data_IF_125608510242
#
_entry.id   IF_125608510242
#
_cell.length_a   1.000
_cell.length_b   1.000
_cell.length_c   1.000
_cell.angle_alpha   90.00
_cell.angle_beta   90.00
_cell.angle_gamma   90.00
#
_symmetry.space_group_name_H-M   'P 1'
#
loop_
_entity.id
_entity.type
_entity.pdbx_description
1 polymer ?
#
# COMPACT_ATOMS: atom_id res chain seq x y z
N UNK A 1 0.15 -22.36 -22.45
CA UNK A 1 1.51 -21.61 -21.53
C UNK A 1 1.88 -20.53 -22.27
N UNK A 2 1.53 -18.92 -22.12
CA UNK A 2 1.82 -17.80 -22.61
C UNK A 2 3.29 -17.58 -21.65
N UNK A 3 4.65 -17.10 -21.84
CA UNK A 3 5.67 -17.12 -21.38
C UNK A 3 5.00 -15.39 -20.83
N UNK A 4 5.44 -15.13 -19.69
CA UNK A 4 5.38 -13.96 -18.42
C UNK A 4 6.54 -13.16 -18.95
N UNK A 5 6.50 -11.76 -19.51
CA UNK A 5 7.61 -10.93 -19.39
C UNK A 5 7.66 -10.24 -18.71
N UNK A 6 8.50 -10.77 -17.10
CA UNK A 6 9.02 -9.81 -15.90
C UNK A 6 10.56 -9.48 -15.45
N UNK A 7 10.62 -8.48 -14.96
CA UNK A 7 12.06 -8.22 -14.32
C UNK A 7 12.18 -8.91 -13.13
N UNK A 8 13.04 -9.58 -12.58
CA UNK A 8 13.16 -10.14 -11.32
C UNK A 8 13.89 -8.96 -10.19
N UNK A 9 13.08 -8.22 -9.14
CA UNK A 9 13.57 -7.08 -8.13
C UNK A 9 13.92 -7.66 -6.78
N UNK A 10 15.76 -7.39 -6.15
CA UNK A 10 16.03 -7.61 -5.18
C UNK A 10 16.66 -6.76 -4.07
N UNK A 11 16.81 -6.68 -2.70
CA UNK A 11 17.27 -5.58 -2.19
C UNK A 11 16.79 -4.47 -2.62
N UNK A 12 18.23 -3.14 -2.78
CA UNK A 12 18.00 -1.98 -3.06
C UNK A 12 17.14 -1.75 -4.33
N UNK A 13 17.18 -2.70 -5.66
CA UNK A 13 16.48 -2.76 -7.18
C UNK A 13 14.99 -2.51 -6.69
N UNK A 14 14.39 -3.45 -5.49
CA UNK A 14 12.95 -2.74 -4.92
C UNK A 14 12.72 -1.30 -4.64
N UNK A 15 13.33 -0.52 -4.08
CA UNK A 15 13.22 0.77 -3.49
C UNK A 15 13.57 1.87 -5.12
N UNK A 16 14.79 1.24 -5.23
CA UNK A 16 14.89 2.43 -7.04
C UNK A 16 13.79 2.01 -8.15
N UNK A 17 13.20 0.48 -8.40
CA UNK A 17 11.92 0.52 -9.27
C UNK A 17 10.80 1.20 -8.91
N UNK A 18 10.45 0.01 -7.77
CA UNK A 18 9.03 0.72 -7.37
C UNK A 18 8.55 2.03 -6.77
N UNK A 19 9.60 2.76 -6.19
CA UNK A 19 9.57 3.70 -5.38
C UNK A 19 10.28 5.33 -5.96
N UNK A 20 11.40 5.05 -6.57
CA UNK A 20 11.39 6.18 -7.15
C UNK A 20 11.37 6.40 -8.75
N UNK A 21 11.77 4.93 -9.04
CA UNK A 21 11.01 5.47 -11.01
C UNK A 21 10.04 5.13 -11.47
N UNK A 22 9.00 4.40 -10.86
CA UNK A 22 7.61 3.86 -10.91
C UNK A 22 6.61 4.52 -9.87
N UNK A 23 6.42 5.00 -9.12
CA UNK A 23 5.29 5.31 -7.81
C UNK A 23 6.08 6.67 -7.71
N UNK A 24 6.68 6.80 -7.72
CA UNK A 24 6.83 9.03 -7.65
C UNK A 24 6.77 9.11 -8.81
N UNK A 25 6.28 9.03 -10.13
CA UNK A 25 6.00 9.12 -11.73
C UNK A 25 4.77 8.65 -11.85
N UNK A 26 4.15 8.18 -10.70
CA UNK A 26 2.40 7.86 -11.25
C UNK A 26 1.87 8.73 -11.81
N UNK A 27 0.80 8.71 -12.69
CA UNK A 27 0.19 9.72 -13.26
C UNK A 27 -1.60 9.76 -13.01
N UNK A 28 -2.02 9.01 -13.16
CA UNK A 28 -3.40 8.54 -12.94
C UNK A 28 -3.89 7.98 -12.02
N UNK A 29 -3.22 6.81 -11.43
CA UNK A 29 -3.64 6.07 -10.28
C UNK A 29 -2.32 5.31 -9.78
N UNK A 30 -2.50 4.71 -8.44
CA UNK A 30 -1.84 3.96 -7.83
C UNK A 30 -2.68 3.20 -6.59
N UNK A 31 -2.87 1.74 -7.00
CA UNK A 31 -3.13 0.83 -6.10
C UNK A 31 -2.28 -0.36 -5.31
N UNK A 32 -2.04 -0.22 -3.68
CA UNK A 32 -1.21 -0.82 -3.31
C UNK A 32 -1.86 -1.89 -2.29
N UNK A 33 -1.35 -3.10 -2.40
CA UNK A 33 -1.50 -3.83 -1.29
C UNK A 33 -0.60 -4.34 -0.46
N UNK A 34 -0.79 -4.67 0.88
CA UNK A 34 0.20 -4.90 1.97
C UNK A 34 0.01 -5.28 3.01
N UNK A 35 0.61 -6.31 4.00
CA UNK A 35 0.05 -6.74 5.26
C UNK A 35 0.57 -5.72 6.15
N UNK A 36 2.20 -4.84 5.71
CA UNK A 36 2.02 -3.94 6.74
C UNK A 36 2.53 -2.64 5.93
N UNK A 37 2.14 -1.47 6.49
CA UNK A 37 1.87 -0.30 6.45
C UNK A 37 2.88 0.59 6.79
N UNK A 38 4.40 0.88 6.59
CA UNK A 38 4.93 1.45 7.73
C UNK A 38 5.72 3.01 7.29
N UNK A 39 5.59 3.96 7.44
CA UNK A 39 6.42 5.22 7.28
C UNK A 39 7.60 4.93 6.81
N UNK A 40 8.41 5.24 6.05
CA UNK A 40 9.97 5.13 4.81
C UNK A 40 10.37 6.77 4.73
N UNK A 41 11.63 6.74 4.44
CA UNK A 41 12.37 7.90 3.94
C UNK A 41 12.30 7.56 2.47
N UNK A 42 11.84 8.47 1.75
CA UNK A 42 11.79 8.69 0.58
C UNK A 42 12.81 9.61 -0.35
N UNK A 43 14.20 9.45 -1.13
CA UNK A 43 14.52 10.73 -1.86
C UNK A 43 13.69 11.38 -2.78
N UNK A 44 13.80 12.51 -2.50
CA UNK A 44 12.70 13.82 -2.67
C UNK A 44 13.39 14.72 -3.25
N UNK A 45 14.05 15.43 -4.91
CA UNK A 45 14.97 16.35 -4.83
C UNK A 45 16.21 16.52 -3.88
N UNK A 46 16.73 15.33 -3.98
CA UNK A 46 17.89 15.01 -3.27
C UNK A 46 17.94 15.12 -1.65
N UNK A 47 16.85 15.37 -0.94
CA UNK A 47 16.37 15.07 0.43
C UNK A 47 15.64 13.74 0.47
N UNK A 48 15.73 13.16 1.92
CA UNK A 48 14.69 12.04 2.50
C UNK A 48 13.79 12.54 3.00
N UNK A 49 12.50 12.83 2.88
CA UNK A 49 11.26 12.78 2.89
C UNK A 49 9.78 11.85 3.58
N UNK A 50 9.44 11.25 4.48
CA UNK A 50 8.61 10.42 4.78
C UNK A 50 7.68 10.44 2.85
N UNK A 51 7.46 8.81 2.77
CA UNK A 51 6.52 8.28 1.79
C UNK A 51 5.28 9.23 2.18
N UNK A 52 5.09 9.43 2.95
CA UNK A 52 3.22 10.92 3.08
C UNK A 52 3.45 11.99 2.26
N UNK A 53 4.47 12.44 2.05
CA UNK A 53 4.89 13.55 1.67
C UNK A 53 4.72 13.35 -0.32
N UNK A 54 5.71 12.31 -0.43
CA UNK A 54 4.88 11.76 -1.97
C UNK A 54 3.79 11.42 -2.50
N UNK A 55 2.69 10.55 -1.76
CA UNK A 55 1.75 10.79 -1.77
C UNK A 55 0.70 12.57 -1.42
N UNK A 56 1.13 12.89 -0.86
CA UNK A 56 0.77 14.09 -1.14
C UNK A 56 1.20 14.86 -2.20
N UNK A 57 2.12 14.46 -2.87
CA UNK A 57 2.64 15.35 -3.94
C UNK A 57 1.72 15.04 -5.09
N UNK A 58 1.59 13.25 -5.06
CA UNK A 58 0.59 12.64 -6.20
C UNK A 58 -0.43 13.11 -5.90
N UNK A 59 -1.15 13.04 -4.66
CA UNK A 59 -2.72 13.16 -4.81
C UNK A 59 -2.63 14.80 -5.39
N UNK A 60 -1.92 16.06 -4.98
CA UNK A 60 -2.03 17.38 -5.13
C UNK A 60 -2.55 17.60 -6.72
N UNK A 61 -1.39 16.14 -8.03
CA UNK A 61 -1.16 16.08 -9.07
C UNK A 61 -2.72 15.34 -10.08
N UNK A 62 -3.21 15.09 -8.78
CA UNK A 62 -5.12 14.73 -9.36
C UNK A 62 -4.66 12.81 -9.30
N UNK A 63 -3.39 12.34 -8.64
CA UNK A 63 -3.39 10.88 -8.61
C UNK A 63 -3.86 10.10 -7.61
N UNK A 64 -5.39 9.33 -8.29
CA UNK A 64 -6.07 8.55 -7.10
C UNK A 64 -5.44 7.32 -6.34
N UNK A 65 -4.86 7.72 -4.92
CA UNK A 65 -4.17 7.02 -4.35
C UNK A 65 -4.92 6.02 -3.62
N UNK A 66 -4.78 4.53 -3.53
CA UNK A 66 -5.90 3.54 -3.06
C UNK A 66 -4.73 2.27 -2.30
N UNK A 67 -4.88 2.14 -1.20
CA UNK A 67 -3.97 1.06 -0.19
C UNK A 67 -5.09 -0.04 0.76
N UNK A 68 -4.99 -1.17 0.63
CA UNK A 68 -5.49 -1.76 0.81
C UNK A 68 -4.26 -2.83 2.02
N UNK A 69 -5.07 -2.49 3.30
CA UNK A 69 -3.21 -3.01 4.73
C UNK A 69 -4.45 -4.18 5.37
N UNK A 70 -3.48 -5.14 6.17
CA UNK A 70 -4.15 -6.21 6.84
C UNK A 70 -4.19 -5.35 8.04
N UNK A 71 -2.53 -4.59 8.65
CA UNK A 71 -2.34 -4.10 10.16
C UNK A 71 -2.67 -2.68 10.39
N UNK A 72 -2.96 -2.15 11.39
CA UNK A 72 -3.23 -0.81 11.49
C UNK A 72 -1.55 0.06 11.23
N UNK A 73 -1.99 0.85 10.71
CA UNK A 73 -0.77 1.38 9.85
C UNK A 73 0.43 1.84 11.22
N UNK A 74 1.64 1.71 10.92
CA UNK A 74 2.65 2.18 12.21
C UNK A 74 2.25 3.65 12.89
N UNK A 75 2.75 3.70 13.72
CA UNK A 75 2.41 5.20 14.35
C UNK A 75 3.24 6.70 14.03
N UNK A 76 4.38 6.14 13.07
CA UNK A 76 5.28 7.37 12.44
C UNK A 76 4.05 7.59 11.12
N UNK A 77 3.55 6.61 10.16
CA UNK A 77 3.20 6.71 8.96
C UNK A 77 1.67 7.85 9.40
N UNK A 78 1.14 7.16 10.80
CA UNK A 78 -0.35 7.80 10.87
C UNK A 78 -0.44 9.26 11.51
N UNK A 79 1.14 9.17 12.02
CA UNK A 79 1.56 11.05 12.66
C UNK A 79 1.72 11.77 11.47
N UNK A 80 2.62 10.89 10.57
CA UNK A 80 2.68 12.24 9.51
C UNK A 80 1.40 12.44 8.36
N UNK A 81 0.64 11.20 8.13
CA UNK A 81 -1.18 11.49 7.42
C UNK A 81 -1.66 11.99 7.75
N UNK A 82 -1.89 11.58 9.31
CA UNK A 82 -3.05 12.86 10.01
C UNK A 82 -2.72 14.69 9.77
N UNK A 83 -0.98 14.89 9.60
CA UNK A 83 -0.94 16.20 9.38
C UNK A 83 -1.29 16.48 7.78
N UNK A 84 -1.88 15.83 7.30
CA UNK A 84 -1.84 16.02 5.60
C UNK A 84 -3.29 16.50 5.16
N UNK A 85 -3.68 17.40 5.49
CA UNK A 85 -5.46 17.91 5.55
C UNK A 85 -6.11 17.08 3.74
N UNK A 86 -5.44 17.39 3.09
CA UNK A 86 -5.57 17.04 1.85
C UNK A 86 -5.77 14.99 1.85
N UNK A 87 -4.92 14.08 1.84
CA UNK A 87 -4.73 13.01 2.16
C UNK A 87 -5.54 12.52 3.33
N UNK A 88 -5.78 13.48 4.29
CA UNK A 88 -7.18 12.93 5.40
C UNK A 88 -8.46 12.77 4.39
N UNK A 89 -8.94 14.05 3.64
CA UNK A 89 -9.98 14.49 2.91
C UNK A 89 -10.30 13.54 1.82
N UNK A 90 -9.69 12.41 1.71
CA UNK A 90 -9.56 11.40 0.58
C UNK A 90 -8.75 11.68 -0.38
N UNK A 91 -7.70 12.24 -0.82
CA UNK A 91 -6.20 12.20 -1.25
C UNK A 91 -6.13 11.04 -1.42
N UNK A 92 -5.75 10.15 0.40
CA UNK A 92 -5.24 8.54 -0.22
C UNK A 92 -6.14 8.17 0.30
N UNK A 93 -6.81 7.21 0.16
CA UNK A 93 -7.89 6.16 0.63
C UNK A 93 -6.97 4.81 1.36
N UNK A 94 -7.57 4.74 2.41
CA UNK A 94 -7.11 3.58 3.09
C UNK A 94 -8.36 2.35 3.39
N UNK A 95 -7.76 1.33 3.09
CA UNK A 95 -8.60 0.20 3.85
C UNK A 95 -8.47 -0.84 4.77
N UNK A 96 -9.08 -1.73 5.38
CA UNK A 96 -8.43 -2.83 6.34
C UNK A 96 -8.14 -3.87 5.90
N UNK A 97 -8.33 -4.81 5.50
CA UNK A 97 -8.46 -6.08 5.24
C UNK A 97 -7.45 -6.51 5.72
N UNK A 98 -7.80 -7.86 7.45
CA UNK A 98 -6.96 -8.88 7.74
C UNK A 98 -6.74 -9.53 7.19
N UNK A 99 -7.39 -10.28 6.09
CA UNK A 99 -6.61 -11.35 4.91
C UNK A 99 -5.97 -10.82 4.15
N UNK A 100 -5.57 -9.67 3.69
CA UNK A 100 -4.75 -8.93 3.31
C UNK A 100 -3.52 -9.32 3.51
N UNK A 101 -2.77 -10.31 2.49
CA UNK A 101 -1.20 -11.33 2.44
C UNK A 101 -0.47 -10.97 1.21
N UNK A 102 -0.97 -10.47 0.17
CA UNK A 102 -0.26 -10.20 -1.04
C UNK A 102 0.13 -8.75 -1.23
N UNK A 103 1.41 -8.50 -1.68
CA UNK A 103 1.97 -7.32 -1.52
C UNK A 103 2.27 -6.74 -3.05
N UNK A 104 1.27 -6.03 -3.80
CA UNK A 104 1.45 -5.32 -4.75
C UNK A 104 1.70 -3.91 -4.44
N UNK A 105 2.08 -3.71 -6.01
CA UNK A 105 1.65 -2.14 -6.10
C UNK A 105 1.84 -2.00 -7.96
N UNK A 106 -0.13 -1.44 -8.04
CA UNK A 106 -0.17 -1.29 -9.18
C UNK A 106 -0.03 0.24 -9.72
N UNK A 107 0.64 0.32 -10.72
CA UNK A 107 0.76 1.91 -11.07
C UNK A 107 0.27 2.19 -12.42
N UNK A 108 -1.00 3.03 -12.71
CA UNK A 108 -1.84 3.85 -13.94
C UNK A 108 -2.10 2.58 -14.86
N UNK A 109 -2.72 1.44 -13.86
CA UNK A 109 -3.03 0.07 -14.90
C UNK A 109 -2.33 -0.03 -15.77
N UNK A 110 -1.05 0.36 -15.55
CA UNK A 110 0.07 -0.23 -17.19
C UNK A 110 1.43 -0.91 -16.51
N UNK A 111 1.45 -0.95 -15.03
CA UNK A 111 2.29 -1.65 -14.52
C UNK A 111 2.56 -2.08 -12.83
N UNK A 112 3.18 -3.20 -12.73
CA UNK A 112 2.79 -3.70 -11.60
C UNK A 112 3.96 -4.34 -10.69
N UNK A 113 4.46 -4.41 -9.77
CA UNK A 113 5.07 -5.09 -8.73
C UNK A 113 4.49 -6.06 -8.04
N UNK A 114 5.11 -7.17 -8.06
CA UNK A 114 4.38 -7.90 -6.74
C UNK A 114 5.79 -9.28 -6.15
N UNK A 115 5.24 -8.95 -5.02
CA UNK A 115 6.88 -9.84 -4.15
C UNK A 115 6.40 -10.34 -2.74
N UNK A 116 7.44 -10.29 -1.81
CA UNK A 116 7.40 -10.53 -0.83
C UNK A 116 7.27 -9.19 0.03
N UNK A 117 7.88 -8.08 -0.23
CA UNK A 117 8.14 -6.99 0.55
C UNK A 117 6.50 -6.13 0.44
N UNK A 118 6.32 -6.08 2.14
CA UNK A 118 5.59 -4.93 2.58
C UNK A 118 5.97 -3.54 2.11
N UNK A 119 4.87 -2.70 2.31
CA UNK A 119 5.37 -1.34 2.28
C UNK A 119 6.03 -0.27 3.31
N UNK A 120 7.65 -0.80 3.63
CA UNK A 120 8.29 -0.40 4.61
C UNK A 120 9.60 -0.23 4.20
N UNK A 121 10.11 0.56 4.92
CA UNK A 121 11.59 1.03 4.37
C UNK A 121 12.43 -0.39 4.53
N UNK A 122 12.13 -1.50 5.34
CA UNK A 122 13.47 -2.56 5.60
C UNK A 122 12.91 -3.85 4.08
N UNK A 123 11.51 -3.66 4.02
CA UNK A 123 10.68 -4.06 2.78
C UNK A 123 11.03 -3.65 1.86
N UNK A 124 11.25 -2.79 0.98
CA UNK A 124 11.42 -2.10 -0.42
C UNK A 124 12.58 -1.62 -0.05
N UNK A 125 13.57 -1.70 0.45
CA UNK A 125 14.99 -1.97 0.14
C UNK A 125 15.36 -0.91 0.89
N UNK A 126 14.78 0.49 1.10
CA UNK A 126 14.95 1.81 1.45
C UNK A 126 15.86 2.11 2.75
N UNK A 127 16.33 1.17 3.51
CA UNK A 127 17.22 1.07 4.37
C UNK A 127 18.52 0.99 3.93
N UNK A 128 19.33 0.91 4.79
CA UNK A 128 20.64 0.20 4.78
C UNK A 128 21.31 -1.12 4.69
N UNK A 129 22.20 -1.48 3.55
CA UNK A 129 22.17 -2.59 3.84
C UNK A 129 22.08 -3.52 4.76
N UNK A 130 22.40 -3.33 6.13
CA UNK A 130 22.80 -4.39 7.04
C UNK A 130 21.32 -3.77 7.88
N UNK A 131 20.43 -3.55 7.29
CA UNK A 131 18.88 -3.21 7.80
C UNK A 131 17.57 -3.67 6.69
N UNK A 132 18.03 -4.29 6.25
CA UNK A 132 17.22 -4.45 4.73
C UNK A 132 16.67 -5.79 5.21
N UNK A 133 15.24 -6.27 5.18
CA UNK A 133 14.91 -7.22 4.74
C UNK A 133 15.27 -8.27 3.40
N UNK A 134 15.47 -9.46 3.54
CA UNK A 134 16.02 -10.23 2.49
C UNK A 134 14.38 -10.47 1.63
N UNK A 135 14.11 -9.99 0.63
CA UNK A 135 13.14 -9.67 -0.18
C UNK A 135 12.93 -9.84 -1.77
N UNK A 136 12.06 -10.81 -2.76
CA UNK A 136 12.45 -10.74 -3.51
C UNK A 136 10.24 -10.38 -4.37
N UNK A 137 11.00 -9.94 -5.88
CA UNK A 137 9.64 -10.17 -6.25
C UNK A 137 9.40 -9.65 -7.71
N UNK A 138 8.98 -9.61 -8.35
CA UNK A 138 9.00 -9.06 -9.59
C UNK A 138 8.32 -8.23 -10.35
N UNK A 139 8.28 -7.01 -11.28
CA UNK A 139 7.79 -6.52 -12.13
C UNK A 139 7.05 -6.66 -13.37
N UNK A 140 6.03 -6.41 -14.04
CA UNK A 140 5.91 -6.84 -15.13
C UNK A 140 4.49 -5.41 -15.68
N UNK A 141 4.75 -5.21 -17.13
CA UNK A 141 3.85 -4.84 -18.04
C UNK A 141 2.73 -5.83 -18.71
N UNK A 142 2.86 -7.38 -18.46
CA UNK A 142 1.67 -8.14 -19.04
C UNK A 142 0.53 -7.96 -18.39
N UNK A 143 -0.29 -7.57 -19.66
CA UNK A 143 -1.71 -7.04 -19.36
C UNK A 143 -2.85 -8.56 -19.02
N UNK A 144 -2.92 -9.81 -19.05
CA UNK A 144 -3.51 -10.54 -18.57
C UNK A 144 -2.89 -10.74 -16.79
N UNK A 145 -1.48 -10.40 -16.75
CA UNK A 145 -0.89 -10.30 -15.23
C UNK A 145 -1.75 -9.05 -14.32
N UNK A 146 -1.67 -7.71 -15.21
CA UNK A 146 -2.03 -6.59 -14.50
C UNK A 146 -3.59 -6.33 -14.45
N UNK A 147 -4.05 -7.10 -15.22
CA UNK A 147 -5.62 -7.82 -15.00
C UNK A 147 -6.27 -8.58 -13.73
N UNK A 148 -5.58 -9.29 -14.10
CA UNK A 148 -5.64 -10.58 -12.32
C UNK A 148 -5.59 -9.89 -11.44
N UNK A 149 -4.24 -8.89 -11.31
CA UNK A 149 -4.14 -8.09 -10.10
C UNK A 149 -4.84 -7.07 -9.44
N UNK A 150 -5.03 -6.52 -10.47
CA UNK A 150 -6.45 -5.60 -10.47
C UNK A 150 -7.87 -6.40 -10.23
N UNK A 151 -8.21 -7.02 -10.40
CA UNK A 151 -8.98 -7.72 -10.26
C UNK A 151 -9.51 -8.15 -8.60
N UNK A 152 -8.65 -9.18 -8.33
CA UNK A 152 -8.05 -9.45 -7.35
C UNK A 152 -8.24 -7.88 -5.70
N UNK A 153 -7.39 -6.90 -6.19
CA UNK A 153 -7.32 -5.79 -5.61
C UNK A 153 -8.88 -5.50 -5.75
N UNK A 154 -9.72 -5.23 -6.22
CA UNK A 154 -11.05 -4.17 -6.47
C UNK A 154 -12.16 -5.46 -5.97
N UNK A 155 -11.60 -6.99 -5.96
CA UNK A 155 -12.71 -7.60 -5.64
C UNK A 155 -12.56 -7.56 -3.99
N UNK A 156 -11.19 -7.42 -3.37
CA UNK A 156 -10.81 -6.92 -1.44
C UNK A 156 -11.70 -5.56 -1.61
N UNK A 157 -11.21 -4.50 -2.35
CA UNK A 157 -11.34 -3.26 -2.54
C UNK A 157 -12.78 -3.05 -1.98
N UNK A 158 -13.78 -3.70 -2.83
CA UNK A 158 -15.05 -3.69 -3.11
C UNK A 158 -15.87 -4.15 -1.80
N UNK A 159 -15.69 -4.92 -1.14
CA UNK A 159 -16.08 -5.76 -0.03
C UNK A 159 -16.67 -6.83 -0.40
N UNK A 160 -16.59 -7.61 -2.11
CA UNK A 160 -16.85 -8.52 -2.94
C UNK A 160 -16.82 -9.38 -1.79
N UNK A 161 -15.30 -9.71 -1.02
CA UNK A 161 -15.35 -11.15 -0.56
C UNK A 161 -16.02 -11.10 1.34
N UNK A 162 -16.52 -9.72 1.54
CA UNK A 162 -16.70 -9.75 2.74
C UNK A 162 -18.14 -10.43 3.22
N UNK A 163 -19.06 -11.15 2.45
CA UNK A 163 -19.94 -11.44 2.62
C UNK A 163 -19.91 -12.77 3.49
N UNK A 164 -19.04 -13.75 2.93
CA UNK A 164 -18.65 -14.94 3.38
C UNK A 164 -17.60 -14.98 4.31
N UNK A 165 -17.11 -13.88 4.44
CA UNK A 165 -15.80 -13.42 5.34
C UNK A 165 -15.80 -13.63 6.90
N UNK A 166 -15.31 -15.32 7.15
CA UNK A 166 -15.67 -15.90 8.51
C UNK A 166 -14.92 -14.81 9.63
N UNK A 167 -14.24 -13.44 9.39
CA UNK A 167 -13.65 -12.79 9.97
C UNK A 167 -14.58 -11.51 10.05
N UNK A 168 -15.36 -11.58 9.40
CA UNK A 168 -16.11 -10.16 9.12
C UNK A 168 -16.57 -9.08 10.87
N UNK A 169 -17.01 -10.38 11.53
CA UNK A 169 -17.64 -9.79 13.21
C UNK A 169 -16.07 -9.22 13.95
N UNK A 170 -14.99 -9.57 13.39
CA UNK A 170 -13.55 -9.17 14.15
C UNK A 170 -13.21 -8.16 13.20
N UNK A 171 -13.46 -7.86 12.05
CA UNK A 171 -12.96 -6.65 10.90
C UNK A 171 -13.01 -5.33 11.55
N UNK A 172 -12.20 -4.32 11.66
CA UNK A 172 -12.45 -3.23 11.98
C UNK A 172 -12.91 -2.06 11.01
N UNK A 173 -12.74 -2.52 9.76
CA UNK A 173 -13.38 -1.82 8.03
C UNK A 173 -14.55 -2.92 7.68
N UNK A 174 -15.29 -3.66 7.83
CA UNK A 174 -16.37 -4.35 7.06
C UNK A 174 -16.81 -3.33 5.99
N UNK A 175 -16.77 -4.00 4.82
CA UNK A 175 -16.64 -3.12 3.58
C UNK A 175 -18.81 -3.69 3.15
N UNK A 176 -19.39 -2.75 2.80
CA UNK A 176 -20.13 -3.23 2.27
C UNK A 176 -21.52 -3.07 4.07
N UNK A 177 -21.44 -2.08 4.84
CA UNK A 177 -22.02 -1.49 5.58
C UNK A 177 -22.02 0.11 5.83
N UNK A 178 -22.52 0.52 4.76
CA UNK A 178 -22.85 2.28 4.96
C UNK A 178 -21.26 2.84 4.96
N UNK A 179 -21.33 3.71 4.15
CA UNK A 179 -21.05 5.53 3.74
C UNK A 179 -20.39 5.63 5.03
N UNK A 180 -19.24 5.40 6.39
CA UNK A 180 -18.93 6.45 6.96
C UNK A 180 -18.02 7.30 6.12
N UNK A 181 -17.72 8.45 6.63
CA UNK A 181 -16.60 8.78 6.47
C UNK A 181 -15.44 8.73 7.74
N UNK A 182 -14.34 8.60 6.57
CA UNK A 182 -12.92 7.97 6.69
C UNK A 182 -12.50 8.38 8.25
N UNK A 183 -12.82 7.39 9.59
CA UNK A 183 -12.51 7.68 10.88
C UNK A 183 -10.86 8.29 10.97
N UNK A 184 -10.63 9.06 11.11
CA UNK A 184 -9.48 9.73 12.38
C UNK A 184 -8.35 8.43 12.27
N UNK A 185 -7.63 7.92 12.05
CA UNK A 185 -6.99 6.44 12.52
C UNK A 185 -6.75 6.74 13.77
N UNK A 186 -6.44 8.00 14.23
CA UNK A 186 -6.35 8.03 16.16
C UNK A 186 -7.14 8.00 17.11
N UNK A 187 -8.65 7.25 16.51
CA UNK A 187 -9.59 6.62 17.37
C UNK A 187 -9.11 5.00 17.46
N UNK A 188 -8.76 4.55 16.71
CA UNK A 188 -8.33 2.79 17.05
C UNK A 188 -7.44 2.81 18.11
N UNK A 189 -6.61 3.60 18.92
CA UNK A 189 -5.80 3.46 19.54
C UNK A 189 -6.16 3.08 21.23
N UNK A 190 -7.72 2.83 21.61
CA UNK A 190 -8.26 2.87 22.99
C UNK A 190 -8.61 1.60 23.22
N UNK A 191 -8.02 0.35 24.22
CA UNK A 191 -8.71 -0.92 24.89
C UNK A 191 -9.17 -2.19 23.71
N UNK A 192 -7.48 -2.48 24.21
CA UNK A 192 -7.64 -3.80 24.66
C UNK A 192 -6.74 -4.24 25.31
N UNK A 193 -6.38 -3.92 26.87
CA UNK A 193 -5.10 -4.98 27.50
C UNK A 193 -5.79 -6.33 27.51
N UNK A 194 -5.33 -7.59 27.16
CA UNK A 194 -5.39 -8.92 27.01
C UNK A 194 -4.74 -8.91 28.68
N UNK A 195 -5.54 -9.20 29.35
CA UNK A 195 -5.17 -9.91 30.83
C UNK A 195 -4.75 -11.44 30.38
N UNK A 196 -4.08 -11.95 31.15
CA UNK A 196 -3.11 -13.00 31.79
C UNK A 196 -3.49 -14.45 30.56
#
# INVERSE_FOLDING_TARGET
>A
MRALEASLLSGRGLYREVILDKLAHARESVAISTANLKDMQVEQGGRFKSIVELFGTLAARGVRLRILHAELPSRPFRASFDKKKKLVAGGLELKICPRVHFKSVLIDGAWAYLGSANMTGAGLGAKAEGRRNFELGFCTEDFDTLDRVSALFEAVWSGAECGPCKLRSLCPDPIGESTRPARSLVRLGHSRRFGR
#
